data_IF_913060333142
#
_entry.id   IF_913060333142
#
_cell.length_a   1.000
_cell.length_b   1.000
_cell.length_c   1.000
_cell.angle_alpha   90.00
_cell.angle_beta   90.00
_cell.angle_gamma   90.00
#
_symmetry.space_group_name_H-M   'P 1'
#
loop_
_entity.id
_entity.type
_entity.pdbx_description
1 polymer ?
#
# COMPACT_ATOMS: atom_id res chain seq x y z
N UNK A 1 38.72 -22.79 50.03
CA UNK A 1 38.13 -21.44 49.51
C UNK A 1 37.42 -22.21 48.31
N UNK A 2 36.36 -23.41 48.93
CA UNK A 2 35.13 -23.07 49.10
C UNK A 2 34.23 -22.88 47.31
N UNK A 3 33.72 -23.44 47.00
CA UNK A 3 33.45 -23.36 45.98
C UNK A 3 31.13 -23.60 46.59
N UNK A 4 30.45 -23.34 46.66
CA UNK A 4 29.25 -23.20 47.29
C UNK A 4 28.07 -24.66 46.29
N UNK A 5 27.30 -25.01 46.91
CA UNK A 5 26.74 -26.15 46.81
C UNK A 5 25.53 -25.84 46.07
N UNK A 6 25.30 -26.48 44.99
CA UNK A 6 23.76 -27.06 43.86
C UNK A 6 22.60 -26.69 44.82
N UNK A 7 21.78 -25.97 44.41
CA UNK A 7 20.32 -26.25 45.05
C UNK A 7 19.30 -27.53 43.88
N UNK A 8 19.36 -28.68 44.35
CA UNK A 8 17.32 -29.39 44.73
C UNK A 8 16.75 -29.48 43.53
N UNK A 9 16.77 -30.97 43.02
CA UNK A 9 15.87 -31.14 42.34
C UNK A 9 14.63 -31.27 42.70
N UNK A 10 13.07 -31.30 42.14
CA UNK A 10 12.13 -31.08 42.58
C UNK A 10 11.74 -32.61 42.95
N UNK A 11 11.81 -33.21 44.18
CA UNK A 11 11.09 -34.58 44.60
C UNK A 11 9.38 -34.91 43.81
N UNK A 12 9.53 -36.01 43.41
CA UNK A 12 8.65 -36.83 42.52
C UNK A 12 7.26 -37.49 43.41
N UNK A 13 6.45 -36.56 42.65
CA UNK A 13 4.48 -36.64 43.11
C UNK A 13 4.55 -38.50 42.74
N UNK A 14 3.76 -39.05 44.09
CA UNK A 14 3.89 -40.44 44.17
C UNK A 14 2.21 -40.50 43.51
N UNK A 15 1.84 -41.85 42.46
CA UNK A 15 0.62 -41.73 41.90
C UNK A 15 -0.19 -42.18 42.53
N UNK A 16 -1.66 -41.61 42.72
CA UNK A 16 -3.01 -42.05 42.87
C UNK A 16 -3.13 -43.49 43.13
N UNK A 17 -3.51 -44.45 44.00
CA UNK A 17 -4.34 -45.81 43.54
C UNK A 17 -6.02 -45.71 43.57
N UNK A 18 -6.91 -45.58 42.64
CA UNK A 18 -7.80 -45.52 42.40
C UNK A 18 -8.58 -45.29 41.00
N UNK A 19 -8.27 -46.03 39.61
CA UNK A 19 -8.48 -46.42 38.30
C UNK A 19 -9.16 -47.76 37.94
N UNK A 20 -10.27 -48.19 37.29
CA UNK A 20 -10.23 -49.51 37.26
C UNK A 20 -9.56 -50.00 35.46
N UNK A 21 -9.21 -51.07 35.77
CA UNK A 21 -8.37 -51.68 34.86
C UNK A 21 -9.25 -52.38 33.50
N UNK A 22 -8.71 -52.27 32.42
CA UNK A 22 -9.25 -52.85 31.26
C UNK A 22 -10.28 -51.96 30.53
N UNK A 23 -9.42 -51.28 29.14
CA UNK A 23 -9.81 -51.25 27.83
C UNK A 23 -8.96 -51.41 27.12
N UNK A 24 -8.48 -52.16 26.02
CA UNK A 24 -7.57 -52.07 24.53
C UNK A 24 -8.43 -51.35 24.07
N UNK A 25 -7.56 -49.94 23.88
CA UNK A 25 -7.54 -49.00 22.72
C UNK A 25 -7.37 -49.69 21.13
N UNK A 26 -7.83 -49.92 20.60
CA UNK A 26 -7.48 -50.36 18.60
C UNK A 26 -6.00 -49.17 18.36
N UNK A 27 -4.85 -49.89 18.12
CA UNK A 27 -4.31 -48.55 17.22
C UNK A 27 -4.88 -48.49 16.08
N UNK A 28 -5.05 -47.02 15.74
CA UNK A 28 -5.16 -46.59 14.35
C UNK A 28 -4.05 -46.94 12.95
N UNK A 29 -4.82 -47.81 12.16
CA UNK A 29 -3.66 -48.40 10.97
C UNK A 29 -3.35 -47.31 10.16
N UNK A 30 -2.44 -46.75 10.14
CA UNK A 30 -1.51 -46.30 9.30
C UNK A 30 -2.17 -46.93 7.43
N UNK A 31 -3.55 -45.59 7.30
CA UNK A 31 -3.62 -45.91 5.83
C UNK A 31 -2.45 -45.42 4.97
N UNK A 32 -2.46 -46.35 3.40
CA UNK A 32 -1.35 -46.07 2.86
C UNK A 32 -1.60 -44.97 1.73
N UNK A 33 -1.08 -44.41 1.30
CA UNK A 33 -0.77 -43.00 0.23
C UNK A 33 -2.36 -43.20 -0.79
N UNK A 34 -3.01 -42.53 -1.22
CA UNK A 34 -3.89 -42.29 -2.34
C UNK A 34 -3.29 -42.42 -3.51
N UNK A 35 -4.08 -42.93 -4.55
CA UNK A 35 -3.35 -43.15 -6.10
C UNK A 35 -3.28 -41.44 -6.82
N UNK A 36 -2.33 -40.88 -7.43
CA UNK A 36 -2.49 -39.96 -8.10
C UNK A 36 -3.52 -40.29 -9.60
N UNK A 37 -4.30 -39.48 -9.19
CA UNK A 37 -5.26 -39.44 -10.44
C UNK A 37 -4.92 -37.99 -11.70
N UNK A 38 -4.07 -38.69 -12.48
CA UNK A 38 -3.81 -38.15 -13.88
C UNK A 38 -4.78 -37.51 -14.67
N UNK A 39 -5.22 -35.98 -14.58
CA UNK A 39 -5.92 -35.44 -15.14
C UNK A 39 -6.00 -34.50 -16.41
N UNK A 40 -5.50 -34.32 -17.63
CA UNK A 40 -5.88 -33.29 -18.56
C UNK A 40 -5.60 -31.70 -17.78
N UNK A 41 -4.05 -31.62 -18.16
CA UNK A 41 -3.72 -30.23 -19.04
C UNK A 41 -3.64 -30.44 -20.52
N UNK A 42 -4.91 -29.44 -20.78
CA UNK A 42 -4.83 -29.10 -22.56
C UNK A 42 -4.25 -27.91 -22.52
N UNK A 43 -3.30 -27.88 -24.01
CA UNK A 43 -2.42 -26.68 -23.95
C UNK A 43 -2.94 -25.42 -24.01
N UNK A 44 -2.72 -24.11 -23.97
CA UNK A 44 -3.31 -22.94 -23.68
C UNK A 44 -3.61 -22.45 -24.94
N UNK A 45 -5.32 -21.76 -24.59
CA UNK A 45 -5.58 -21.52 -25.87
C UNK A 45 -5.48 -20.34 -25.93
N UNK A 46 -4.70 -20.14 -27.47
CA UNK A 46 -3.95 -18.64 -27.78
C UNK A 46 -5.51 -17.79 -28.14
N UNK A 47 -5.70 -16.64 -28.05
CA UNK A 47 -6.21 -15.47 -28.12
C UNK A 47 -6.71 -15.77 -29.80
N UNK A 48 -7.72 -15.29 -30.37
CA UNK A 48 -8.50 -15.15 -31.39
C UNK A 48 -7.23 -14.08 -32.26
N UNK A 49 -6.88 -13.46 -33.13
CA UNK A 49 -6.16 -13.04 -33.79
C UNK A 49 -7.35 -11.80 -33.94
N UNK A 50 -6.57 -10.72 -33.85
CA UNK A 50 -7.42 -9.25 -33.87
C UNK A 50 -6.68 -9.14 -35.73
N UNK A 51 -7.53 -8.85 -36.76
CA UNK A 51 -7.20 -8.05 -38.19
C UNK A 51 -6.92 -6.96 -37.80
N UNK A 52 -5.65 -6.93 -37.96
CA UNK A 52 -5.14 -5.31 -38.10
C UNK A 52 -4.14 -5.49 -39.18
N UNK A 53 -4.05 -5.31 -40.45
CA UNK A 53 -3.33 -5.06 -41.58
C UNK A 53 -2.33 -3.97 -40.82
N UNK A 54 -0.96 -4.27 -41.00
CA UNK A 54 0.14 -3.36 -41.42
C UNK A 54 1.48 -4.39 -41.27
N UNK A 55 2.24 -4.35 -41.92
CA UNK A 55 3.44 -4.32 -42.44
C UNK A 55 5.26 -5.32 -41.61
N UNK A 56 4.93 -6.09 -41.40
CA UNK A 56 6.49 -6.35 -40.64
C UNK A 56 7.17 -7.07 -41.91
N UNK A 57 8.67 -6.08 -41.60
CA UNK A 57 9.93 -6.33 -42.86
C UNK A 57 10.90 -6.82 -41.33
N UNK A 58 11.23 -8.23 -41.54
CA UNK A 58 12.54 -8.00 -40.79
C UNK A 58 13.19 -9.43 -41.31
N UNK A 59 14.54 -9.02 -41.83
CA UNK A 59 15.40 -10.10 -42.59
C UNK A 59 16.62 -9.91 -42.31
N UNK A 60 17.69 -10.50 -41.60
CA UNK A 60 19.04 -11.08 -41.66
C UNK A 60 19.58 -9.81 -41.47
N UNK A 61 20.49 -10.18 -40.57
CA UNK A 61 21.91 -9.95 -40.40
C UNK A 61 22.90 -10.44 -41.31
N UNK A 62 24.15 -9.34 -41.36
CA UNK A 62 25.45 -10.10 -41.59
C UNK A 62 26.34 -8.79 -41.02
N UNK A 63 27.28 -10.05 -40.74
CA UNK A 63 29.09 -9.18 -40.29
C UNK A 63 29.60 -8.20 -41.00
N UNK A 64 30.06 -7.21 -40.90
CA UNK A 64 31.13 -6.52 -41.98
C UNK A 64 32.08 -5.47 -41.52
N UNK A 65 33.31 -6.19 -41.45
CA UNK A 65 34.77 -5.32 -40.73
C UNK A 65 34.55 -4.05 -41.60
N UNK A 66 35.20 -2.80 -41.11
CA UNK A 66 36.34 -2.08 -41.72
C UNK A 66 36.17 -1.31 -43.14
N UNK A 67 36.30 -0.06 -42.94
CA UNK A 67 37.48 0.35 -43.78
C UNK A 67 36.97 2.43 -43.85
N UNK A 68 38.36 3.02 -43.06
CA UNK A 68 38.88 4.29 -42.94
C UNK A 68 38.75 4.86 -44.26
N UNK A 69 38.28 6.08 -44.45
CA UNK A 69 38.38 6.89 -45.21
C UNK A 69 38.74 8.79 -44.99
N UNK A 70 39.16 8.82 -44.72
CA UNK A 70 39.57 10.65 -44.77
C UNK A 70 39.06 11.31 -46.14
N UNK A 71 37.89 12.18 -45.97
CA UNK A 71 38.11 13.16 -46.57
C UNK A 71 38.06 14.48 -46.42
N UNK A 72 39.14 15.77 -46.35
CA UNK A 72 38.92 16.80 -45.96
C UNK A 72 38.74 17.48 -46.82
N UNK A 73 37.80 18.74 -46.83
CA UNK A 73 37.84 19.94 -47.76
C UNK A 73 37.41 21.05 -47.21
N UNK A 74 38.32 21.70 -47.04
CA UNK A 74 38.63 23.02 -47.21
C UNK A 74 38.09 24.51 -47.75
N UNK A 75 37.25 25.45 -47.74
CA UNK A 75 36.94 26.84 -48.46
C UNK A 75 35.97 27.42 -47.72
N UNK A 76 36.34 28.82 -47.00
CA UNK A 76 36.96 29.52 -46.91
C UNK A 76 36.63 31.24 -47.32
N UNK A 77 36.47 32.03 -46.21
CA UNK A 77 35.96 33.36 -46.32
C UNK A 77 34.89 33.83 -47.38
N UNK A 78 34.57 34.91 -46.71
CA UNK A 78 34.30 36.38 -47.11
C UNK A 78 33.73 36.89 -45.65
N UNK A 79 34.05 38.24 -45.02
CA UNK A 79 33.11 39.42 -44.71
C UNK A 79 34.33 40.58 -45.42
N UNK A 80 33.64 41.40 -45.43
CA UNK A 80 34.10 42.45 -44.35
C UNK A 80 33.10 43.75 -44.34
N UNK A 81 32.87 44.18 -43.09
CA UNK A 81 33.22 46.09 -42.93
C UNK A 81 31.38 46.21 -42.17
N UNK A 82 31.38 46.51 -41.24
CA UNK A 82 31.97 47.82 -40.59
C UNK A 82 31.28 49.25 -41.62
N UNK A 83 30.49 49.95 -40.79
CA UNK A 83 30.42 51.68 -41.14
C UNK A 83 29.21 52.12 -40.58
N UNK A 84 29.65 53.20 -39.43
CA UNK A 84 29.14 54.10 -38.68
C UNK A 84 27.72 54.77 -38.64
N UNK A 85 27.86 55.29 -37.27
CA UNK A 85 26.50 55.90 -36.24
C UNK A 85 26.94 57.02 -36.85
N UNK A 86 26.03 58.00 -37.11
CA UNK A 86 25.85 59.71 -37.31
C UNK A 86 24.12 60.00 -36.62
N UNK A 87 24.06 60.89 -35.84
CA UNK A 87 22.95 61.18 -34.97
C UNK A 87 22.39 62.79 -35.94
N UNK A 88 20.82 62.91 -35.83
CA UNK A 88 20.13 63.94 -35.68
C UNK A 88 18.81 63.88 -36.14
N UNK A 89 17.69 63.42 -35.12
CA UNK A 89 16.60 63.95 -34.37
C UNK A 89 15.72 65.28 -35.65
N UNK A 90 14.36 64.71 -35.68
CA UNK A 90 13.58 65.73 -35.79
C UNK A 90 12.04 64.92 -35.34
N UNK A 91 11.87 65.74 -33.72
CA UNK A 91 10.31 65.66 -33.00
C UNK A 91 9.17 65.56 -33.71
N UNK A 92 8.39 64.69 -32.62
CA UNK A 92 6.94 65.13 -31.88
C UNK A 92 6.03 63.79 -32.99
N UNK A 93 5.52 62.81 -32.25
CA UNK A 93 4.05 63.19 -31.58
C UNK A 93 4.46 61.96 -30.28
N UNK A 94 3.65 62.53 -29.03
CA UNK A 94 3.26 61.55 -27.95
C UNK A 94 2.70 60.17 -27.96
N UNK A 95 2.52 59.34 -26.91
CA UNK A 95 1.94 58.53 -26.57
C UNK A 95 1.04 57.28 -26.51
N UNK A 96 1.04 56.68 -26.04
CA UNK A 96 2.03 55.67 -25.20
C UNK A 96 1.95 53.77 -25.68
N UNK A 97 3.37 53.58 -24.64
CA UNK A 97 3.07 51.93 -24.39
C UNK A 97 2.19 51.29 -24.29
N UNK A 98 2.19 49.95 -24.72
CA UNK A 98 1.90 48.52 -24.91
C UNK A 98 2.84 47.41 -25.45
N UNK A 99 3.88 46.90 -24.56
CA UNK A 99 4.72 45.70 -24.43
C UNK A 99 3.75 44.64 -24.72
N UNK A 100 4.38 43.90 -25.96
CA UNK A 100 3.77 42.45 -26.18
C UNK A 100 4.49 41.79 -24.62
N UNK A 101 3.85 41.36 -24.16
CA UNK A 101 4.27 40.21 -23.04
C UNK A 101 4.13 39.26 -23.41
N UNK A 102 4.98 38.02 -23.65
CA UNK A 102 5.31 36.95 -23.76
C UNK A 102 4.38 36.29 -23.35
N UNK A 103 3.24 35.60 -23.88
CA UNK A 103 2.19 34.48 -23.38
C UNK A 103 3.08 33.08 -22.97
N UNK A 104 3.87 33.13 -21.72
CA UNK A 104 4.23 31.12 -21.36
C UNK A 104 3.11 30.82 -21.11
N UNK A 105 2.82 30.16 -21.96
CA UNK A 105 2.46 29.07 -21.77
C UNK A 105 2.59 27.54 -20.84
N UNK A 106 1.75 28.09 -19.87
CA UNK A 106 1.76 27.03 -18.80
C UNK A 106 0.95 26.80 -19.08
N UNK A 107 0.66 25.50 -19.68
CA UNK A 107 -0.14 24.22 -19.55
C UNK A 107 -0.05 23.46 -18.41
N UNK A 108 -0.50 23.63 -17.36
CA UNK A 108 -0.53 22.90 -15.93
C UNK A 108 -2.64 22.67 -16.18
N UNK A 109 -2.68 21.84 -16.60
CA UNK A 109 -4.38 21.60 -16.84
C UNK A 109 -4.52 20.52 -15.09
N UNK A 110 -3.79 21.34 -13.76
CA UNK A 110 -4.35 20.77 -12.67
C UNK A 110 -5.66 20.97 -12.37
N UNK A 111 -6.54 20.00 -12.23
CA UNK A 111 -7.86 20.37 -11.83
C UNK A 111 -7.63 20.12 -10.46
N UNK A 112 -8.11 20.46 -9.44
CA UNK A 112 -7.61 20.71 -8.03
C UNK A 112 -8.56 19.04 -7.50
N UNK A 113 -7.98 18.50 -6.58
CA UNK A 113 -8.52 16.96 -6.42
C UNK A 113 -9.46 17.43 -5.78
N UNK A 114 -10.96 16.83 -5.79
CA UNK A 114 -12.71 17.63 -5.34
C UNK A 114 -12.38 16.73 -3.93
N UNK A 115 -12.39 16.52 -2.52
CA UNK A 115 -12.33 16.50 -1.93
C UNK A 115 -13.58 16.77 -0.93
N UNK A 116 -14.46 15.75 -0.46
CA UNK A 116 -15.61 16.16 0.02
C UNK A 116 -15.62 16.85 1.83
N UNK A 117 -16.60 17.48 2.11
CA UNK A 117 -16.13 17.77 3.12
C UNK A 117 -16.45 17.37 4.51
N UNK A 118 -17.75 16.49 4.37
CA UNK A 118 -18.44 15.52 5.88
C UNK A 118 -17.55 14.10 5.36
N UNK A 119 -17.34 13.85 6.90
CA UNK A 119 -17.24 12.28 6.69
C UNK A 119 -18.23 11.33 6.63
N UNK A 120 -18.19 10.42 6.33
CA UNK A 120 -18.96 8.75 5.72
C UNK A 120 -18.93 8.68 7.15
N UNK A 121 -20.52 8.21 7.91
CA UNK A 121 -20.70 7.33 8.63
C UNK A 121 -20.08 5.89 8.92
N UNK A 122 -19.00 5.58 9.49
CA UNK A 122 -19.16 4.28 9.84
C UNK A 122 -19.97 3.33 9.93
N UNK A 123 -19.94 2.26 9.10
CA UNK A 123 -20.95 0.73 8.55
C UNK A 123 -21.28 0.09 9.75
N UNK A 124 -22.02 -0.20 9.87
CA UNK A 124 -22.90 -1.00 10.47
C UNK A 124 -23.27 -2.17 10.44
N UNK A 125 -22.99 -3.30 11.75
CA UNK A 125 -23.46 -4.68 11.19
C UNK A 125 -24.66 -4.57 11.67
N UNK A 126 -25.49 -5.04 10.90
CA UNK A 126 -27.00 -5.70 11.11
C UNK A 126 -26.92 -6.85 12.25
N UNK A 127 -26.05 -7.76 12.34
CA UNK A 127 -26.41 -8.61 13.49
C UNK A 127 -24.91 -8.34 14.12
N UNK A 128 -24.65 -8.01 15.34
CA UNK A 128 -23.44 -7.90 16.01
C UNK A 128 -22.32 -9.72 16.06
N UNK A 129 -21.16 -8.98 16.05
CA UNK A 129 -20.24 -10.31 16.05
C UNK A 129 -19.97 -10.97 17.63
N UNK A 130 -19.69 -12.12 17.80
CA UNK A 130 -19.59 -13.16 19.07
C UNK A 130 -18.67 -12.19 19.80
N UNK A 131 -18.57 -12.33 21.07
CA UNK A 131 -17.84 -11.43 21.83
C UNK A 131 -17.62 -12.52 23.06
N UNK A 132 -16.50 -13.07 23.09
CA UNK A 132 -15.20 -12.65 22.21
C UNK A 132 -15.25 -13.51 20.86
N UNK A 133 -14.93 -13.06 19.82
CA UNK A 133 -14.46 -13.40 18.39
C UNK A 133 -13.58 -14.37 18.56
N UNK A 134 -12.95 -15.30 17.72
CA UNK A 134 -12.19 -16.45 17.83
C UNK A 134 -11.28 -15.66 16.18
N UNK A 135 -9.95 -15.47 17.00
CA UNK A 135 -9.23 -15.04 15.91
C UNK A 135 -8.16 -15.67 15.45
N UNK A 136 -7.35 -15.88 14.08
CA UNK A 136 -6.28 -17.06 13.72
C UNK A 136 -5.64 -15.98 12.53
N UNK A 137 -4.35 -16.44 12.99
CA UNK A 137 -3.18 -15.74 11.89
C UNK A 137 -2.32 -16.57 11.27
N UNK A 138 -2.58 -17.37 10.24
CA UNK A 138 -1.90 -18.12 10.16
C UNK A 138 -0.69 -17.29 9.13
N UNK A 139 0.51 -18.26 9.07
CA UNK A 139 1.77 -17.55 8.20
C UNK A 139 1.47 -17.61 6.99
N UNK A 140 2.01 -16.46 6.29
CA UNK A 140 2.41 -16.17 4.63
C UNK A 140 3.24 -16.73 4.19
N UNK A 141 2.71 -17.64 3.45
CA UNK A 141 3.52 -18.75 2.72
C UNK A 141 4.06 -18.05 1.38
N UNK A 142 3.18 -16.68 0.93
CA UNK A 142 2.97 -16.45 -0.23
C UNK A 142 3.59 -14.85 -0.77
N UNK A 143 3.28 -13.82 0.43
CA UNK A 143 3.91 -12.61 0.39
C UNK A 143 5.21 -12.29 0.66
N UNK A 144 6.04 -11.41 0.44
CA UNK A 144 7.20 -10.69 1.19
C UNK A 144 6.98 -10.52 2.73
N UNK A 145 8.04 -10.93 2.90
CA UNK A 145 8.58 -10.66 4.51
C UNK A 145 9.54 -9.95 4.74
N UNK A 146 9.34 -8.56 4.32
CA UNK A 146 11.20 -7.86 4.43
C UNK A 146 11.05 -7.48 6.32
N UNK A 147 9.81 -6.90 6.61
CA UNK A 147 10.08 -6.69 7.91
C UNK A 147 8.90 -7.83 8.34
N UNK A 148 9.47 -8.89 9.61
CA UNK A 148 9.17 -10.23 10.67
C UNK A 148 8.37 -9.32 11.48
N UNK A 149 7.33 -10.33 11.88
CA UNK A 149 6.33 -9.74 13.30
C UNK A 149 6.16 -11.03 13.71
N UNK A 150 5.29 -10.64 15.46
CA UNK A 150 5.19 -11.92 15.43
C UNK A 150 3.10 -11.12 15.31
N UNK A 151 2.66 -12.67 15.17
CA UNK A 151 1.38 -12.46 15.07
C UNK A 151 0.33 -12.27 16.56
N UNK A 152 -0.31 -11.27 16.89
CA UNK A 152 -1.26 -12.07 17.93
C UNK A 152 -1.15 -13.26 18.47
N UNK A 153 -2.00 -13.33 19.85
CA UNK A 153 -2.53 -14.43 20.27
C UNK A 153 -3.54 -14.76 19.32
N UNK A 154 -3.58 -16.22 18.99
CA UNK A 154 -4.97 -16.69 18.60
C UNK A 154 -5.90 -17.35 19.59
N UNK A 155 -7.03 -17.47 18.90
CA UNK A 155 -8.42 -17.51 20.26
C UNK A 155 -9.23 -16.11 20.44
N UNK A 156 -9.85 -16.33 21.71
CA UNK A 156 -10.89 -15.12 21.80
C UNK A 156 -10.22 -13.97 22.03
N UNK A 157 -11.09 -13.17 20.87
CA UNK A 157 -10.69 -11.64 21.11
C UNK A 157 -11.66 -10.90 21.29
N UNK A 158 -11.27 -9.38 21.84
CA UNK A 158 -12.62 -8.81 22.45
C UNK A 158 -13.42 -8.27 20.99
N UNK A 159 -14.55 -8.14 20.73
CA UNK A 159 -14.77 -8.12 19.49
C UNK A 159 -16.49 -6.52 19.81
N UNK A 160 -15.95 -5.73 20.97
CA UNK A 160 -16.90 -4.90 21.54
C UNK A 160 -15.65 -3.43 21.73
N UNK A 161 -16.03 -2.49 22.17
CA UNK A 161 -15.02 -0.81 22.21
C UNK A 161 -14.25 -0.36 21.14
N UNK A 162 -13.63 0.44 21.69
CA UNK A 162 -13.10 1.47 20.47
C UNK A 162 -11.44 1.45 21.57
N UNK A 163 -10.73 1.84 20.38
CA UNK A 163 -9.14 2.45 20.67
C UNK A 163 -8.98 3.20 19.79
N UNK A 164 -8.12 4.61 20.79
CA UNK A 164 -7.76 5.60 20.37
C UNK A 164 -6.55 5.49 19.22
N UNK A 165 -6.02 5.53 18.22
CA UNK A 165 -4.34 5.58 17.85
C UNK A 165 -4.08 7.33 17.37
N UNK A 166 -2.81 7.37 17.25
CA UNK A 166 -2.36 8.38 16.76
C UNK A 166 -1.07 8.16 16.37
N UNK A 167 -1.20 7.80 14.33
CA UNK A 167 -0.25 7.65 13.91
C UNK A 167 0.67 9.38 13.25
N UNK A 168 1.92 8.92 14.53
CA UNK A 168 2.89 10.34 13.98
C UNK A 168 3.54 10.12 12.54
N UNK A 169 3.41 11.01 11.81
CA UNK A 169 4.36 11.23 10.41
C UNK A 169 5.17 12.32 10.26
N UNK A 170 5.61 12.35 9.15
CA UNK A 170 6.27 13.43 8.34
C UNK A 170 5.35 14.37 7.91
N UNK A 171 4.15 14.28 7.62
CA UNK A 171 3.21 15.02 7.13
C UNK A 171 2.77 15.75 8.42
N UNK A 172 1.88 14.84 9.53
CA UNK A 172 1.53 15.19 10.72
C UNK A 172 0.81 14.13 11.12
N UNK A 173 0.24 14.45 12.46
CA UNK A 173 -0.35 13.40 13.11
C UNK A 173 -1.66 12.93 12.63
N UNK A 174 -1.78 11.86 12.60
CA UNK A 174 -3.12 11.36 11.97
C UNK A 174 -3.86 10.31 13.20
N UNK A 175 -4.85 11.02 13.45
CA UNK A 175 -6.29 10.07 14.60
C UNK A 175 -6.55 9.36 14.44
N UNK A 176 -6.91 8.12 14.79
CA UNK A 176 -7.64 6.93 14.46
C UNK A 176 -8.56 6.56 15.74
N UNK A 177 -9.47 6.13 15.40
CA UNK A 177 -10.45 5.46 16.35
C UNK A 177 -10.62 4.08 15.80
N UNK A 178 -10.15 3.10 16.08
CA UNK A 178 -10.27 1.74 16.04
C UNK A 178 -11.22 1.24 16.77
N UNK A 179 -12.08 0.11 15.75
CA UNK A 179 -13.75 -0.36 16.18
C UNK A 179 -13.71 -1.76 16.11
N UNK A 180 -13.59 -2.64 17.40
CA UNK A 180 -13.00 -3.94 17.76
C UNK A 180 -14.83 -4.48 17.14
N UNK A 181 -16.16 -3.80 17.18
CA UNK A 181 -17.24 -4.45 17.11
C UNK A 181 -17.40 -4.95 15.09
N UNK A 182 -16.31 -3.90 14.81
CA UNK A 182 -16.44 -4.18 13.33
C UNK A 182 -15.37 -5.24 12.62
N UNK A 183 -14.09 -4.73 13.38
CA UNK A 183 -12.85 -5.89 12.83
C UNK A 183 -12.10 -6.53 13.99
N UNK A 184 -12.41 -6.93 14.73
CA UNK A 184 -11.91 -7.25 15.90
C UNK A 184 -10.37 -8.17 15.72
N UNK A 185 -10.16 -9.00 14.87
CA UNK A 185 -8.90 -9.67 14.63
C UNK A 185 -8.22 -8.88 14.01
N UNK A 186 -8.65 -7.67 13.08
CA UNK A 186 -7.68 -6.82 12.27
C UNK A 186 -7.57 -5.68 13.14
N UNK A 187 -8.12 -4.91 13.87
CA UNK A 187 -8.04 -4.18 15.28
C UNK A 187 -6.69 -4.88 15.94
N UNK A 188 -7.22 -6.46 16.56
CA UNK A 188 -5.76 -7.02 17.14
C UNK A 188 -4.45 -6.86 16.61
N UNK A 189 -4.67 -7.76 15.33
CA UNK A 189 -3.31 -7.59 14.25
C UNK A 189 -2.75 -6.03 14.55
N UNK A 190 -3.38 -5.15 14.10
CA UNK A 190 -3.08 -3.49 14.03
C UNK A 190 -2.24 -3.09 15.03
N UNK A 191 -3.07 -3.51 16.14
CA UNK A 191 -2.42 -2.77 18.00
C UNK A 191 -1.14 -3.53 18.11
N UNK A 192 -0.78 -5.15 17.99
CA UNK A 192 0.24 -5.88 18.40
C UNK A 192 1.29 -5.36 17.25
N UNK A 193 0.94 -5.19 15.78
CA UNK A 193 1.81 -4.23 14.83
C UNK A 193 2.51 -3.50 15.51
N UNK A 194 1.69 -2.05 16.14
CA UNK A 194 2.10 -1.06 16.43
C UNK A 194 2.80 -0.93 17.49
N UNK A 195 2.52 -1.97 17.95
CA UNK A 195 3.29 -2.36 19.96
C UNK A 195 4.66 -2.83 19.79
N UNK A 196 5.00 -3.57 18.49
CA UNK A 196 5.88 -3.95 18.02
C UNK A 196 7.06 -3.12 17.59
N UNK A 197 6.65 -1.75 17.46
CA UNK A 197 7.05 -0.88 16.36
C UNK A 197 7.03 -1.37 14.84
N UNK A 198 6.43 -2.22 14.81
CA UNK A 198 6.73 -2.64 12.81
C UNK A 198 5.62 -1.22 11.73
N UNK A 199 5.75 -0.24 12.60
CA UNK A 199 5.18 0.40 11.29
C UNK A 199 6.31 1.69 11.29
N UNK A 200 7.35 1.74 12.57
CA UNK A 200 8.24 2.82 12.48
C UNK A 200 9.00 2.61 11.48
N UNK A 201 9.26 3.64 10.74
CA UNK A 201 9.91 4.33 8.89
C UNK A 201 9.24 3.82 8.40
N UNK A 202 7.98 3.07 8.48
CA UNK A 202 6.98 2.76 6.82
C UNK A 202 6.84 4.20 5.81
N UNK A 203 6.51 3.99 5.11
CA UNK A 203 6.14 4.82 4.32
C UNK A 203 4.69 4.64 3.35
N UNK A 204 3.85 5.50 3.20
CA UNK A 204 2.45 5.19 2.38
C UNK A 204 3.21 5.31 0.72
N UNK A 205 2.77 4.54 0.28
CA UNK A 205 3.69 4.12 -1.25
C UNK A 205 2.26 4.38 -2.04
N UNK A 206 0.92 4.50 -2.09
CA UNK A 206 -0.15 4.94 -3.16
C UNK A 206 -0.58 6.07 -2.24
N UNK A 207 -1.29 7.18 -3.18
CA UNK A 207 -2.03 7.78 -3.14
C UNK A 207 -2.58 7.75 -4.52
N UNK A 208 -4.08 7.54 -3.93
CA UNK A 208 -4.89 7.98 -5.26
C UNK A 208 -5.19 9.59 -5.75
N UNK A 209 -5.93 9.74 -6.52
CA UNK A 209 -6.32 11.32 -6.89
C UNK A 209 -7.61 11.34 -7.15
N UNK A 210 -8.06 10.19 -8.15
CA UNK A 210 -8.93 10.10 -9.27
C UNK A 210 -9.66 8.81 -8.94
N UNK A 211 -10.86 9.04 -8.84
CA UNK A 211 -11.81 7.10 -8.52
C UNK A 211 -11.47 6.63 -7.45
N UNK A 212 -10.38 6.58 -6.98
CA UNK A 212 -10.08 5.77 -5.67
C UNK A 212 -9.55 6.88 -4.67
N UNK A 213 -9.94 8.18 -4.44
CA UNK A 213 -9.21 8.96 -3.24
C UNK A 213 -8.96 8.09 -2.15
N UNK A 214 -7.59 7.71 -1.70
CA UNK A 214 -7.27 6.85 -0.62
C UNK A 214 -5.58 7.35 -0.58
N UNK A 215 -5.25 7.49 0.68
CA UNK A 215 -3.55 6.86 0.82
C UNK A 215 -3.57 5.56 1.88
N UNK A 216 -2.61 4.71 0.96
CA UNK A 216 -2.14 3.25 1.10
C UNK A 216 -0.89 3.03 1.96
N UNK A 217 -0.55 3.04 3.05
CA UNK A 217 0.34 2.50 3.66
C UNK A 217 0.89 1.35 4.38
N UNK A 218 1.90 0.88 5.22
CA UNK A 218 1.83 -0.05 6.48
C UNK A 218 2.69 -1.47 5.41
N UNK A 219 3.58 -0.82 4.70
CA UNK A 219 4.55 -1.98 3.30
C UNK A 219 5.58 -1.18 4.23
N UNK A 220 6.49 -2.46 4.67
CA UNK A 220 7.57 -1.93 5.00
C UNK A 220 8.70 -1.40 3.50
N UNK A 221 8.82 -2.10 2.86
CA UNK A 221 9.17 -1.85 1.92
C UNK A 221 8.60 -0.67 0.60
N UNK A 222 7.67 0.15 0.82
CA UNK A 222 6.61 0.37 0.07
C UNK A 222 6.80 0.21 -1.37
N UNK A 223 6.41 -1.91 -1.58
CA UNK A 223 6.49 -2.04 -2.72
C UNK A 223 4.98 -2.40 -3.36
N UNK A 224 3.93 -2.10 -2.32
CA UNK A 224 2.55 -2.71 -2.44
C UNK A 224 2.50 -4.47 -1.98
N UNK A 225 3.81 -5.09 -1.94
CA UNK A 225 4.18 -6.74 -1.45
C UNK A 225 4.37 -7.07 -0.59
N UNK A 226 5.15 -6.14 0.34
CA UNK A 226 5.47 -6.48 1.83
C UNK A 226 4.26 -6.29 2.57
N UNK A 227 4.42 -7.32 3.95
CA UNK A 227 3.62 -7.88 5.02
C UNK A 227 4.51 -8.32 6.32
N UNK A 228 3.73 -9.02 7.14
CA UNK A 228 4.43 -8.90 8.63
C UNK A 228 4.79 -10.72 8.25
N UNK A 229 4.43 -11.53 7.62
CA UNK A 229 4.67 -12.89 7.54
C UNK A 229 3.55 -13.50 8.31
N UNK A 230 2.12 -13.01 8.57
CA UNK A 230 1.34 -13.49 8.28
C UNK A 230 -0.09 -13.33 8.11
N UNK A 231 -1.13 -14.00 7.58
CA UNK A 231 -2.52 -13.41 7.08
C UNK A 231 -3.55 -13.20 8.06
N UNK A 232 -4.01 -11.79 8.09
CA UNK A 232 -5.34 -11.40 9.02
C UNK A 232 -6.26 -12.20 7.98
N UNK A 233 -7.39 -12.49 8.71
CA UNK A 233 -9.03 -12.62 8.27
C UNK A 233 -9.49 -11.27 7.38
N UNK A 234 -10.40 -11.92 6.60
CA UNK A 234 -11.69 -10.97 5.62
C UNK A 234 -12.85 -10.77 6.89
N UNK A 235 -12.93 -9.45 7.58
CA UNK A 235 -13.98 -9.22 8.24
C UNK A 235 -15.10 -8.03 7.80
N UNK A 236 -15.05 -7.95 6.31
CA UNK A 236 -16.06 -7.25 5.73
C UNK A 236 -17.52 -7.74 5.88
N UNK A 237 -18.39 -6.98 5.53
CA UNK A 237 -19.58 -7.37 5.43
C UNK A 237 -20.33 -6.34 4.35
N UNK A 238 -21.87 -6.99 3.87
CA UNK A 238 -22.48 -6.48 2.60
C UNK A 238 -22.54 -4.79 2.57
N UNK A 239 -22.94 -4.55 4.20
CA UNK A 239 -23.23 -2.81 4.09
C UNK A 239 -21.88 -2.03 4.58
N UNK A 240 -20.62 -2.55 3.89
CA UNK A 240 -19.49 -1.78 3.84
C UNK A 240 -19.61 -0.77 2.54
N UNK A 241 -19.28 0.34 2.90
CA UNK A 241 -19.22 1.57 2.13
C UNK A 241 -17.55 2.09 2.35
N UNK A 242 -16.56 2.61 1.46
CA UNK A 242 -15.57 3.34 1.56
C UNK A 242 -16.05 4.98 0.88
N UNK A 243 -15.39 5.74 2.15
CA UNK A 243 -15.69 7.32 2.08
C UNK A 243 -14.67 8.06 2.76
N UNK A 244 -14.91 9.33 2.57
CA UNK A 244 -14.36 9.98 3.67
C UNK A 244 -14.12 9.66 4.51
N UNK A 245 -12.56 9.25 5.64
CA UNK A 245 -12.75 9.14 7.21
C UNK A 245 -12.98 7.11 7.49
N UNK A 246 -13.01 6.68 6.28
CA UNK A 246 -12.71 5.27 6.68
C UNK A 246 -11.60 4.83 6.60
N UNK A 247 -11.31 3.99 7.70
CA UNK A 247 -9.64 2.97 7.59
C UNK A 247 -9.83 1.92 7.22
N UNK A 248 -9.48 1.34 6.51
CA UNK A 248 -9.60 -0.21 5.56
C UNK A 248 -8.33 -1.32 5.26
N UNK A 249 -8.49 -1.92 5.86
CA UNK A 249 -7.50 -3.32 5.66
C UNK A 249 -7.47 -3.60 4.20
N UNK A 250 -6.05 -3.30 3.43
CA UNK A 250 -5.85 -3.58 2.07
C UNK A 250 -5.30 -5.09 2.08
N UNK A 251 -5.66 -6.35 1.11
CA UNK A 251 -4.85 -7.46 0.89
C UNK A 251 -5.28 -7.45 -0.20
N UNK A 252 -4.79 -8.95 -0.59
CA UNK A 252 -4.34 -9.10 -1.91
C UNK A 252 -5.66 -9.20 -2.42
N UNK A 253 -5.70 -10.15 -3.85
CA UNK A 253 -7.00 -10.65 -4.48
C UNK A 253 -7.33 -11.63 -3.33
N UNK A 254 -6.75 -12.51 -2.98
CA UNK A 254 -7.14 -13.78 -2.59
C UNK A 254 -8.00 -13.53 -1.20
N UNK A 255 -8.61 -13.84 -1.00
CA UNK A 255 -9.59 -14.08 0.73
C UNK A 255 -8.91 -14.35 1.39
N UNK A 256 -9.24 -13.71 2.79
CA UNK A 256 -8.09 -13.80 3.91
C UNK A 256 -6.87 -13.14 3.74
N UNK A 257 -6.51 -12.51 3.14
CA UNK A 257 -4.78 -12.00 2.72
C UNK A 257 -4.60 -10.60 3.11
N UNK A 258 -5.48 -10.27 4.14
CA UNK A 258 -5.00 -8.98 4.38
C UNK A 258 -3.50 -9.12 5.68
N UNK A 259 -2.87 -8.24 5.98
CA UNK A 259 -1.23 -8.10 6.48
C UNK A 259 -1.54 -7.02 7.23
N UNK A 260 -0.56 -6.01 7.22
CA UNK A 260 0.02 -5.05 7.72
C UNK A 260 -0.33 -3.71 7.22
N UNK A 261 -0.46 -3.70 6.06
CA UNK A 261 -1.08 -2.98 5.16
C UNK A 261 -2.67 -2.17 4.78
N UNK A 262 -2.73 -0.63 4.84
CA UNK A 262 -4.51 0.03 5.19
C UNK A 262 -4.23 0.76 4.48
N UNK A 263 -5.50 1.40 4.09
CA UNK A 263 -6.17 2.45 3.29
C UNK A 263 -6.78 3.43 4.14
N UNK A 264 -6.33 5.41 4.19
CA UNK A 264 -7.15 5.95 5.11
C UNK A 264 -7.62 7.02 3.54
N UNK A 265 -8.84 6.43 3.40
CA UNK A 265 -9.93 7.39 2.42
C UNK A 265 -10.05 8.62 3.02
N UNK A 266 -9.94 9.90 1.95
CA UNK A 266 -9.84 10.92 2.31
C UNK A 266 -11.13 11.55 1.28
N UNK A 267 -11.43 10.73 0.15
CA UNK A 267 -12.42 11.82 -0.63
C UNK A 267 -13.81 10.09 -0.77
N UNK A 268 -14.04 10.20 -2.37
CA UNK A 268 -14.78 8.99 -2.78
C UNK A 268 -13.94 7.96 -3.76
N UNK A 269 -14.78 6.88 -3.08
CA UNK A 269 -13.69 5.06 -3.25
C UNK A 269 -15.08 4.33 -3.24
N UNK A 270 -15.07 4.27 -4.82
CA UNK A 270 -15.71 3.30 -5.61
C UNK A 270 -15.19 1.86 -5.07
N UNK A 271 -15.57 0.53 -3.91
CA UNK A 271 -14.83 -0.46 -4.07
C UNK A 271 -15.95 -1.28 -3.87
N UNK A 272 -16.14 -2.83 -4.16
CA UNK A 272 -16.87 -3.93 -3.41
C UNK A 272 -16.64 -3.99 -2.07
N UNK A 273 -17.71 -4.29 -1.37
CA UNK A 273 -17.43 -4.32 0.18
C UNK A 273 -16.48 -5.58 0.55
N UNK A 274 -15.40 -5.72 0.32
CA UNK A 274 -14.73 -6.68 0.47
C UNK A 274 -13.02 -6.49 1.29
N UNK A 275 -13.13 -5.44 1.24
CA UNK A 275 -12.22 -4.84 2.11
C UNK A 275 -12.41 -4.57 3.67
N UNK A 276 -11.93 -5.01 4.70
CA UNK A 276 -12.19 -4.98 6.01
C UNK A 276 -12.28 -3.62 6.82
N UNK A 277 -12.95 -2.89 6.91
CA UNK A 277 -13.30 -1.75 7.43
C UNK A 277 -12.89 -1.78 9.40
N UNK A 278 -11.78 -1.52 9.91
CA UNK A 278 -11.55 -1.55 11.21
C UNK A 278 -11.66 -0.38 11.71
N UNK A 279 -11.86 0.89 11.59
CA UNK A 279 -11.89 2.07 12.11
C UNK A 279 -12.74 3.43 11.48
N UNK A 280 -12.47 4.45 12.20
CA UNK A 280 -12.38 6.38 11.26
C UNK A 280 -11.13 6.22 11.53
N UNK A 281 -11.11 7.99 10.59
CA UNK A 281 -9.91 8.95 11.14
C UNK A 281 -10.72 9.89 11.31
N UNK A 282 -9.66 10.91 12.21
CA UNK A 282 -10.26 12.39 13.08
C UNK A 282 -10.39 13.19 12.29
N UNK A 283 -10.72 14.33 12.63
CA UNK A 283 -10.76 15.27 11.59
C UNK A 283 -9.63 16.19 11.79
N UNK A 284 -8.44 16.39 12.40
CA UNK A 284 -7.09 16.60 12.34
C UNK A 284 -6.14 15.77 11.43
N UNK A 285 -6.05 14.57 11.62
CA UNK A 285 -5.87 13.83 10.33
C UNK A 285 -6.76 13.65 9.15
N UNK A 286 -7.89 13.87 9.00
CA UNK A 286 -8.29 14.25 7.52
C UNK A 286 -7.67 15.52 7.02
N UNK A 287 -7.06 16.27 7.66
CA UNK A 287 -6.86 17.79 7.00
C UNK A 287 -5.22 17.34 7.36
N UNK A 288 -4.44 16.83 7.23
CA UNK A 288 -3.50 15.98 7.20
C UNK A 288 -3.24 14.93 6.05
N UNK A 289 -4.62 14.36 5.57
CA UNK A 289 -4.74 13.85 4.32
C UNK A 289 -5.51 14.62 2.99
N UNK A 290 -5.70 15.30 3.33
CA UNK A 290 -5.97 16.56 2.44
C UNK A 290 -5.14 17.37 1.80
N UNK A 291 -4.48 17.90 2.77
CA UNK A 291 -2.92 18.30 2.35
C UNK A 291 -2.09 17.81 1.16
N UNK A 292 -1.85 16.17 2.07
CA UNK A 292 -1.19 15.15 0.89
C UNK A 292 -1.73 15.30 0.10
N UNK A 293 -3.46 15.24 -0.37
CA UNK A 293 -3.89 14.73 -1.42
C UNK A 293 -3.95 15.61 -2.64
N UNK A 294 -4.05 17.32 -1.86
CA UNK A 294 -3.61 18.74 -3.00
C UNK A 294 -2.42 18.29 -3.00
N UNK A 295 -1.42 18.25 -2.71
CA UNK A 295 0.13 18.08 -3.66
C UNK A 295 0.12 17.21 -4.63
N UNK A 296 -0.70 16.03 -4.72
CA UNK A 296 -0.66 14.99 -5.34
C UNK A 296 0.30 14.01 -5.44
N UNK A 297 0.14 13.34 -6.31
CA UNK A 297 1.12 11.69 -6.67
C UNK A 297 2.44 12.75 -7.23
N UNK A 298 3.74 11.86 -7.20
CA UNK A 298 4.85 11.98 -7.56
C UNK A 298 4.79 11.59 -8.93
N UNK A 299 4.60 12.50 -9.96
CA UNK A 299 4.26 11.61 -11.45
C UNK A 299 5.64 11.18 -12.11
N UNK A 300 6.77 10.81 -11.17
CA UNK A 300 8.26 10.48 -12.12
C UNK A 300 7.90 8.85 -11.15
N UNK A 301 7.54 9.01 -10.39
CA UNK A 301 7.34 7.53 -9.84
C UNK A 301 6.21 6.80 -9.88
N UNK A 302 5.09 7.18 -10.20
CA UNK A 302 3.75 6.62 -10.47
C UNK A 302 3.36 5.99 -12.09
N UNK A 303 2.25 5.02 -12.40
CA UNK A 303 1.93 4.59 -13.72
C UNK A 303 1.34 5.96 -14.43
N UNK A 304 1.13 7.01 -13.86
CA UNK A 304 0.57 8.45 -15.19
C UNK A 304 -1.10 8.40 -14.72
N UNK A 305 -1.71 7.55 -14.04
CA UNK A 305 -3.39 6.97 -14.05
C UNK A 305 -3.91 7.96 -13.18
N UNK A 306 -3.63 8.68 -12.30
CA UNK A 306 -3.62 9.43 -11.45
C UNK A 306 -3.46 8.72 -9.67
N UNK A 307 -2.76 7.49 -9.84
CA UNK A 307 -1.96 7.01 -8.70
C UNK A 307 -0.56 6.69 -8.97
N UNK A 308 -0.08 6.73 -7.11
CA UNK A 308 1.72 6.79 -7.39
C UNK A 308 1.98 7.15 -5.94
N UNK A 309 3.02 7.40 -5.75
CA UNK A 309 3.44 7.26 -4.23
C UNK A 309 3.15 9.08 -3.58
N UNK A 310 2.65 10.04 -2.86
CA UNK A 310 2.17 11.07 -2.46
C UNK A 310 3.71 11.57 -3.03
N UNK A 311 3.40 13.10 -3.53
CA UNK A 311 4.42 13.97 -3.86
C UNK A 311 4.72 14.61 -2.26
N UNK A 312 3.83 14.86 -1.69
CA UNK A 312 4.45 14.93 0.16
C UNK A 312 4.81 13.29 0.59
N UNK A 313 6.03 13.65 0.70
CA UNK A 313 5.98 11.75 1.78
C UNK A 313 5.22 11.74 3.43
N UNK A 314 4.65 10.89 2.77
CA UNK A 314 4.10 10.26 4.47
C UNK A 314 4.71 9.11 5.03
N UNK A 315 5.84 9.38 6.05
CA UNK A 315 6.55 8.10 6.73
C UNK A 315 6.07 8.52 7.97
N UNK A 316 6.16 7.31 8.45
CA UNK A 316 5.68 6.86 9.86
C UNK A 316 6.62 6.98 10.78
N UNK A 317 6.66 7.55 11.97
CA UNK A 317 7.86 8.16 13.07
C UNK A 317 7.17 7.10 13.96
N UNK A 318 6.29 6.82 14.69
CA UNK A 318 5.86 6.26 15.61
C UNK A 318 4.25 5.47 15.54
N UNK A 319 4.15 4.85 16.09
CA UNK A 319 2.11 4.78 16.35
C UNK A 319 2.15 4.32 17.85
N UNK A 320 1.26 5.68 18.47
CA UNK A 320 1.25 5.77 19.72
C UNK A 320 -0.36 5.18 20.11
N UNK A 321 -0.81 3.51 20.86
CA UNK A 321 -1.89 3.58 21.49
C UNK A 321 -2.73 4.24 22.90
N UNK A 322 -3.58 5.07 22.72
CA UNK A 322 -4.51 5.69 24.27
C UNK A 322 -4.73 4.90 24.86
#
# INVERSE_FOLDING_TARGET
MSQPPQPGEPEGQKPDPGAPQGQQYPQPQYQQPYPQQQGWYGPPQQPPPSSNKTALWVGLGVLGLVVVVAVVAITGFVAPGFFLSDSKSETAVAAPSSAPTSSAQDTTTDSPVRIPAGRMDLPKRTTPLADPANCAYPADSTGSVPKKANPPAAGPTPATGTMAVTVKTTAGDIGLTLDRGLAPCTVASFLSLAQQGFYDGTSCHRLGTSGLQMLQCGDPEASGMGGPGYNVPDEAFPEVRYGRGILAMAKRQTPNSGGSQFFMVYGEAELPPDYTVFGSISDPGLQTLDKVARAGVDDAKGPGDGTGPPRIPVTFQSIAVG
#
